data_IF_976745101074
#
_entry.id   IF_976745101074
#
_cell.length_a   1.000
_cell.length_b   1.000
_cell.length_c   1.000
_cell.angle_alpha   90.00
_cell.angle_beta   90.00
_cell.angle_gamma   90.00
#
_symmetry.space_group_name_H-M   'P 1'
#
loop_
_entity.id
_entity.type
_entity.pdbx_description
1 polymer ?
#
# COMPACT_ATOMS: atom_id res chain seq x y z
N UNK A 1 0.76 -32.20 -8.90
CA UNK A 1 0.90 -30.11 -8.97
C UNK A 1 0.16 -29.38 -8.37
N UNK A 2 -0.01 -28.61 -7.47
CA UNK A 2 -0.91 -27.52 -6.88
C UNK A 2 -1.00 -26.78 -7.97
N UNK A 3 -1.80 -26.12 -8.30
CA UNK A 3 -2.85 -24.95 -8.85
C UNK A 3 -2.61 -23.77 -8.25
N UNK A 4 -1.64 -22.97 -8.85
CA UNK A 4 -1.62 -21.68 -8.84
C UNK A 4 -2.51 -20.91 -10.07
N UNK A 5 -3.41 -19.94 -9.09
CA UNK A 5 -4.21 -18.55 -10.12
C UNK A 5 -4.35 -17.35 -9.78
N UNK A 6 -4.25 -16.44 -10.18
CA UNK A 6 -3.97 -15.06 -10.26
C UNK A 6 -5.37 -14.37 -10.44
N UNK A 7 -5.57 -14.04 -9.73
CA UNK A 7 -7.39 -12.84 -10.19
C UNK A 7 -6.84 -11.76 -9.87
N UNK A 8 -7.83 -10.59 -10.35
CA UNK A 8 -7.73 -9.42 -9.83
C UNK A 8 -9.35 -8.86 -10.14
N UNK A 9 -9.49 -8.22 -8.52
CA UNK A 9 -10.86 -7.33 -8.88
C UNK A 9 -10.82 -6.32 -8.60
N UNK A 10 -12.12 -5.52 -9.04
CA UNK A 10 -12.07 -4.28 -9.37
C UNK A 10 -13.08 -3.75 -8.47
N UNK A 11 -13.39 -4.63 -7.18
CA UNK A 11 -14.58 -4.68 -6.19
C UNK A 11 -14.54 -5.47 -4.82
N UNK A 12 -14.01 -5.13 -4.12
CA UNK A 12 -14.11 -6.13 -2.78
C UNK A 12 -15.09 -6.85 -2.73
N UNK A 13 -16.02 -6.51 -2.92
CA UNK A 13 -17.49 -8.22 -2.39
C UNK A 13 -17.28 -9.08 -3.23
N UNK A 14 -16.53 -9.23 -3.88
CA UNK A 14 -16.04 -10.45 -5.02
C UNK A 14 -14.91 -11.31 -3.73
N UNK A 15 -14.51 -11.05 -3.40
CA UNK A 15 -13.75 -11.64 -2.41
C UNK A 15 -14.05 -11.81 -0.61
N UNK A 16 -14.26 -13.44 -0.61
CA UNK A 16 -15.25 -13.52 0.57
C UNK A 16 -14.26 -12.99 1.93
N UNK A 17 -15.00 -12.11 2.99
CA UNK A 17 -14.26 -11.50 4.04
C UNK A 17 -13.65 -12.40 4.60
N UNK A 18 -14.20 -13.72 5.07
CA UNK A 18 -13.40 -14.67 5.33
C UNK A 18 -11.89 -15.08 5.20
N UNK A 19 -11.46 -15.05 3.28
CA UNK A 19 -10.39 -15.06 2.50
C UNK A 19 -9.43 -14.08 2.93
N UNK A 20 -10.22 -12.54 3.62
CA UNK A 20 -9.20 -12.02 3.34
C UNK A 20 -8.75 -12.04 5.19
N UNK A 21 -9.57 -12.15 5.98
CA UNK A 21 -9.17 -12.60 7.36
C UNK A 21 -7.96 -13.81 7.23
N UNK A 22 -8.44 -14.56 6.44
CA UNK A 22 -7.07 -15.68 6.65
C UNK A 22 -6.15 -15.31 6.56
N UNK A 23 -5.49 -14.34 5.61
CA UNK A 23 -3.91 -14.10 4.94
C UNK A 23 -3.80 -12.40 5.72
N UNK A 24 -4.48 -11.79 6.88
CA UNK A 24 -4.49 -10.77 7.36
C UNK A 24 -4.54 -10.60 8.41
N UNK A 25 -5.27 -11.73 8.99
CA UNK A 25 -5.32 -11.54 10.32
C UNK A 25 -6.76 -10.34 11.16
N UNK A 26 -5.68 -10.12 12.26
CA UNK A 26 -6.75 -9.15 12.79
C UNK A 26 -5.87 -7.82 13.09
N UNK A 27 -6.18 -7.15 11.88
CA UNK A 27 -5.09 -5.69 11.45
C UNK A 27 -6.29 -4.29 11.38
N UNK A 28 -5.96 -3.25 11.49
CA UNK A 28 -6.82 -1.88 11.33
C UNK A 28 -7.31 -1.87 10.30
N UNK A 29 -6.48 -1.96 8.69
CA UNK A 29 -6.57 -2.21 7.81
C UNK A 29 -7.29 -3.50 7.20
N UNK A 30 -8.03 -3.65 8.13
CA UNK A 30 -9.04 -4.54 7.67
C UNK A 30 -10.01 -4.74 6.34
N UNK A 31 -10.85 -5.99 6.30
CA UNK A 31 -11.92 -6.11 4.96
C UNK A 31 -13.01 -4.58 5.12
N UNK A 32 -13.25 -4.34 6.76
CA UNK A 32 -14.39 -3.09 6.70
C UNK A 32 -13.70 -2.00 6.35
N UNK A 33 -12.29 -1.94 5.93
CA UNK A 33 -11.32 -0.54 6.56
C UNK A 33 -11.50 -0.30 4.67
N UNK A 34 -10.74 -1.42 3.81
CA UNK A 34 -11.05 -1.49 2.29
C UNK A 34 -12.33 -1.08 1.62
N UNK A 35 -12.90 -1.92 2.09
CA UNK A 35 -14.58 -1.98 1.57
C UNK A 35 -15.34 -0.63 2.29
N UNK A 36 -15.14 0.30 3.03
CA UNK A 36 -15.42 2.03 3.36
C UNK A 36 -14.51 2.81 2.33
N UNK A 37 -13.36 2.34 1.65
CA UNK A 37 -12.70 3.13 0.87
C UNK A 37 -13.14 3.08 -0.09
N UNK A 38 -13.36 1.98 -0.99
CA UNK A 38 -14.41 1.71 -1.94
C UNK A 38 -15.63 2.43 -2.35
N UNK A 39 -16.15 2.78 -0.76
CA UNK A 39 -17.46 3.00 -0.61
C UNK A 39 -17.64 4.68 -0.62
N UNK A 40 -16.72 5.23 -0.35
CA UNK A 40 -16.25 6.31 -0.03
C UNK A 40 -16.20 7.66 -1.24
N UNK A 41 -16.17 6.80 -2.56
CA UNK A 41 -16.38 6.71 -4.51
C UNK A 41 -15.26 8.49 -4.23
N UNK A 42 -14.10 7.64 -3.66
CA UNK A 42 -13.30 8.76 -3.69
C UNK A 42 -12.59 8.79 -5.33
N UNK A 43 -12.98 9.57 -6.07
CA UNK A 43 -13.23 10.02 -7.43
C UNK A 43 -11.47 9.67 -8.13
N UNK A 44 -10.52 10.18 -7.57
CA UNK A 44 -9.11 10.22 -7.70
C UNK A 44 -7.84 9.29 -7.57
N UNK A 45 -9.22 8.08 -6.63
CA UNK A 45 -8.20 6.59 -6.67
C UNK A 45 -9.38 5.25 -7.46
N UNK A 46 -8.61 4.22 -7.96
CA UNK A 46 -9.15 3.39 -8.30
C UNK A 46 -8.95 2.14 -7.77
N UNK A 47 -9.32 1.67 -7.02
CA UNK A 47 -8.86 0.02 -6.39
C UNK A 47 -8.98 -0.77 -6.64
N UNK A 48 -8.43 -1.93 -6.50
CA UNK A 48 -8.32 -3.21 -7.34
C UNK A 48 -8.13 -4.22 -5.91
N UNK A 49 -7.87 -5.15 -6.40
CA UNK A 49 -7.61 -6.32 -5.27
C UNK A 49 -7.03 -7.56 -6.06
N UNK A 50 -5.36 -7.61 -5.95
CA UNK A 50 -4.80 -9.20 -6.68
C UNK A 50 -5.10 -10.28 -5.64
N UNK A 51 -5.29 -11.28 -5.80
CA UNK A 51 -5.41 -12.55 -5.20
C UNK A 51 -4.83 -13.32 -5.65
N UNK A 52 -3.69 -14.15 -5.10
CA UNK A 52 -3.24 -15.34 -5.62
C UNK A 52 -3.97 -16.27 -4.68
N UNK A 53 -4.24 -17.35 -5.36
CA UNK A 53 -5.42 -18.82 -5.16
C UNK A 53 -4.06 -19.99 -5.52
N UNK A 54 -4.24 -20.90 -4.38
CA UNK A 54 -3.53 -22.40 -4.71
C UNK A 54 -5.04 -23.27 -3.95
N UNK A 55 -4.63 -24.27 -4.98
CA UNK A 55 -6.22 -25.41 -4.43
C UNK A 55 -7.27 -24.31 -4.14
N UNK A 56 -7.39 -23.40 -4.93
CA UNK A 56 -9.05 -22.38 -4.39
C UNK A 56 -9.11 -21.76 -2.81
N UNK A 57 -7.87 -21.57 -2.75
CA UNK A 57 -7.36 -21.19 -1.30
C UNK A 57 -6.58 -19.72 -1.54
N UNK A 58 -7.19 -18.72 -0.96
CA UNK A 58 -6.08 -18.11 -1.26
C UNK A 58 -5.23 -17.78 0.05
N UNK A 59 -4.04 -17.55 -0.95
CA UNK A 59 -2.78 -17.83 0.23
C UNK A 59 -2.12 -16.06 0.13
N UNK A 60 -2.45 -15.22 -0.76
CA UNK A 60 -2.01 -14.04 -0.97
C UNK A 60 -3.01 -13.09 -1.30
N UNK A 61 -3.48 -11.83 -0.45
CA UNK A 61 -4.35 -10.77 -1.04
C UNK A 61 -3.28 -9.54 -0.79
N UNK A 62 -2.96 -9.14 -1.82
CA UNK A 62 -2.60 -6.97 -2.27
C UNK A 62 -3.60 -6.18 -2.74
N UNK A 63 -4.01 -5.43 -1.74
CA UNK A 63 -4.68 -4.23 -1.77
C UNK A 63 -3.84 -3.52 -2.76
N UNK A 64 -4.68 -3.20 -3.86
CA UNK A 64 -3.82 -2.15 -4.56
C UNK A 64 -5.05 -0.40 -5.00
N UNK A 65 -4.39 0.71 -5.53
CA UNK A 65 -5.01 1.27 -5.84
C UNK A 65 -4.31 2.63 -7.44
N UNK A 66 -4.74 2.76 -8.03
CA UNK A 66 -3.99 3.32 -8.92
C UNK A 66 -5.12 5.20 -9.21
N UNK A 67 -3.51 6.25 -8.99
CA UNK A 67 -3.85 7.71 -9.19
C UNK A 67 -3.03 8.09 -10.12
N UNK A 68 -3.17 9.36 -10.68
CA UNK A 68 -2.03 10.37 -11.00
C UNK A 68 -1.41 11.23 -9.59
N UNK A 69 -0.20 10.62 -9.47
CA UNK A 69 1.13 11.00 -8.75
C UNK A 69 1.84 12.09 -9.07
N UNK A 70 1.77 12.92 -8.31
CA UNK A 70 3.03 14.16 -8.52
C UNK A 70 4.16 13.85 -7.69
N UNK A 71 5.22 13.65 -8.97
CA UNK A 71 6.71 13.04 -8.59
C UNK A 71 7.33 14.08 -7.75
N UNK A 72 6.64 15.59 -7.77
CA UNK A 72 7.42 16.85 -6.90
C UNK A 72 6.78 16.80 -5.64
N UNK A 73 6.01 16.30 -5.01
CA UNK A 73 5.88 15.93 -3.57
C UNK A 73 6.90 16.95 -2.58
N UNK A 74 7.70 16.39 -2.93
CA UNK A 74 9.31 16.63 -1.78
C UNK A 74 10.18 18.14 -2.12
N UNK A 75 9.42 18.20 -3.54
CA UNK A 75 10.20 19.36 -3.61
C UNK A 75 9.94 20.85 -3.19
N UNK A 76 10.92 21.17 -2.25
CA UNK A 76 10.81 22.64 -1.88
C UNK A 76 11.16 23.75 -2.48
N UNK A 77 11.25 25.01 -2.29
CA UNK A 77 11.76 26.41 -2.46
C UNK A 77 11.86 27.14 -4.00
N UNK A 78 12.69 27.59 -4.19
CA UNK A 78 12.87 28.06 -5.80
C UNK A 78 12.75 27.16 -6.61
N UNK A 79 12.45 26.04 -6.81
CA UNK A 79 12.36 24.64 -7.63
C UNK A 79 11.07 24.48 -7.95
N UNK A 80 9.67 24.48 -6.61
CA UNK A 80 9.16 24.94 -7.03
C UNK A 80 7.99 25.56 -8.06
N UNK A 81 8.42 26.69 -7.69
CA UNK A 81 8.22 27.84 -8.87
C UNK A 81 8.80 27.51 -10.37
N UNK A 82 10.04 27.00 -10.73
CA UNK A 82 10.31 26.66 -11.79
C UNK A 82 9.57 25.40 -12.46
N UNK A 83 9.18 24.37 -11.36
CA UNK A 83 8.01 23.40 -11.97
C UNK A 83 6.68 23.83 -12.33
N UNK A 84 6.24 24.97 -11.64
CA UNK A 84 4.73 25.86 -11.72
C UNK A 84 4.78 26.17 -12.90
N UNK A 85 5.94 27.10 -13.46
CA UNK A 85 6.29 27.73 -14.80
C UNK A 85 6.04 26.73 -15.81
N UNK A 86 6.55 25.42 -15.93
CA UNK A 86 6.89 24.40 -17.14
C UNK A 86 5.08 23.90 -16.88
N UNK A 87 4.63 23.87 -16.16
CA UNK A 87 3.07 23.12 -15.59
C UNK A 87 2.16 24.16 -16.54
N UNK A 88 2.31 25.38 -16.89
CA UNK A 88 1.44 26.47 -17.80
C UNK A 88 1.41 26.06 -18.84
N UNK A 89 2.79 24.87 -19.66
CA UNK A 89 2.94 24.52 -20.97
C UNK A 89 2.68 22.79 -21.36
N UNK A 90 3.38 22.53 -19.95
CA UNK A 90 2.98 20.91 -19.73
C UNK A 90 1.83 20.73 -18.84
N UNK A 91 0.91 20.84 -18.54
CA UNK A 91 -0.11 20.64 -17.74
C UNK A 91 0.35 19.36 -16.68
N UNK A 92 0.56 18.28 -17.58
CA UNK A 92 1.46 17.25 -16.65
C UNK A 92 2.56 16.70 -16.63
N UNK A 93 3.36 17.88 -16.75
CA UNK A 93 4.64 17.70 -15.81
C UNK A 93 5.35 17.02 -14.29
N UNK A 94 5.60 16.46 -14.60
CA UNK A 94 5.84 15.49 -12.91
C UNK A 94 4.56 14.56 -12.81
N UNK A 95 3.56 14.32 -13.66
CA UNK A 95 2.40 14.07 -12.74
C UNK A 95 2.41 12.41 -14.08
N UNK A 96 2.66 11.33 -13.01
CA UNK A 96 2.45 9.91 -13.39
C UNK A 96 1.15 9.04 -12.99
N UNK A 97 0.76 8.50 -14.08
CA UNK A 97 -0.45 7.88 -13.51
C UNK A 97 0.49 6.52 -12.74
N UNK A 98 0.06 6.26 -11.41
CA UNK A 98 1.01 5.21 -10.68
C UNK A 98 -0.18 4.15 -10.13
N UNK A 99 0.45 2.85 -10.32
CA UNK A 99 -0.20 1.75 -9.47
C UNK A 99 0.53 1.38 -8.54
N UNK A 100 -0.09 1.34 -7.17
CA UNK A 100 0.19 1.70 -5.52
C UNK A 100 -0.15 -0.14 -5.17
N UNK A 101 0.94 -0.75 -4.65
CA UNK A 101 0.27 -1.79 -3.81
C UNK A 101 0.55 -1.18 -2.35
N UNK A 102 -0.66 -1.25 -1.30
CA UNK A 102 -0.85 -0.69 -0.22
C UNK A 102 -2.46 -0.21 -0.25
N UNK A 103 -2.10 0.87 0.29
CA UNK A 103 -3.37 1.45 0.57
C UNK A 103 -3.09 3.41 0.64
N UNK A 104 -4.24 4.00 0.46
CA UNK A 104 -3.30 5.34 0.54
C UNK A 104 -3.61 6.33 1.43
N UNK A 105 -4.48 5.86 2.21
CA UNK A 105 -4.69 5.97 3.63
C UNK A 105 -3.78 5.15 4.22
N UNK A 106 -3.73 3.94 4.56
CA UNK A 106 -2.68 3.32 5.43
C UNK A 106 -0.95 3.97 5.96
N UNK A 107 -0.82 4.32 7.08
CA UNK A 107 0.61 4.54 7.13
C UNK A 107 1.69 3.05 6.91
N UNK A 108 1.18 2.33 7.05
CA UNK A 108 1.94 1.15 6.67
C UNK A 108 1.53 -0.17 5.83
N UNK A 109 1.83 -0.17 4.71
CA UNK A 109 1.69 -1.09 3.48
C UNK A 109 1.96 -2.34 4.30
N UNK A 110 0.27 -2.83 4.18
CA UNK A 110 0.07 -4.10 4.30
C UNK A 110 -0.54 -5.09 2.73
N UNK A 111 0.00 -6.38 3.26
CA UNK A 111 0.29 -7.46 2.34
C UNK A 111 -0.24 -8.73 3.19
N UNK A 112 -1.35 -9.26 2.37
CA UNK A 112 -2.06 -10.73 3.23
C UNK A 112 -1.18 -11.76 2.64
N UNK A 113 -0.78 -12.39 3.48
CA UNK A 113 0.00 -13.82 3.25
C UNK A 113 -0.57 -14.84 4.21
N UNK A 114 -1.35 -15.92 3.66
CA UNK A 114 -1.38 -16.89 4.86
C UNK A 114 -0.01 -17.25 5.22
N UNK A 115 -0.27 -17.93 6.94
CA UNK A 115 0.48 -18.03 7.68
C UNK A 115 1.56 -19.51 7.10
N UNK A 116 0.65 -20.51 6.78
CA UNK A 116 1.64 -21.63 5.87
C UNK A 116 2.28 -21.06 4.91
N UNK A 117 2.39 -19.72 4.23
CA UNK A 117 2.78 -19.47 2.57
C UNK A 117 4.02 -17.96 2.83
N UNK A 118 4.16 -17.82 4.42
CA UNK A 118 4.95 -16.55 4.32
C UNK A 118 6.30 -16.69 4.19
N UNK A 119 6.91 -18.66 3.93
CA UNK A 119 7.85 -18.39 3.99
C UNK A 119 8.47 -18.57 1.80
N UNK A 120 7.33 -18.46 1.20
CA UNK A 120 7.37 -18.81 0.14
C UNK A 120 7.81 -18.12 -1.09
N UNK A 121 8.91 -18.19 -1.91
CA UNK A 121 9.61 -17.75 -2.65
C UNK A 121 9.14 -17.53 -3.75
N UNK A 122 7.79 -17.77 -4.09
CA UNK A 122 7.10 -17.54 -5.55
C UNK A 122 6.18 -17.02 -5.45
N UNK A 123 5.55 -16.41 -4.12
CA UNK A 123 4.42 -15.33 -4.27
C UNK A 123 4.85 -14.02 -4.70
N UNK A 124 5.20 -13.58 -4.29
CA UNK A 124 5.88 -11.93 -4.16
C UNK A 124 6.52 -11.76 -5.50
N UNK A 125 7.84 -12.62 -6.38
CA UNK A 125 7.82 -12.65 -7.99
C UNK A 125 6.45 -12.83 -8.66
N UNK A 126 5.40 -13.63 -8.18
CA UNK A 126 4.75 -13.29 -9.31
C UNK A 126 3.54 -12.59 -8.87
N UNK A 127 3.31 -12.06 -7.65
CA UNK A 127 2.76 -10.88 -7.76
C UNK A 127 3.21 -9.68 -8.39
N UNK A 128 4.45 -9.55 -8.30
CA UNK A 128 5.16 -8.71 -9.04
C UNK A 128 5.15 -8.40 -10.67
N UNK A 129 5.26 -10.14 -11.44
CA UNK A 129 4.69 -9.68 -12.73
C UNK A 129 3.02 -9.48 -13.11
N UNK A 130 1.78 -9.93 -11.99
CA UNK A 130 0.72 -9.82 -12.00
C UNK A 130 0.64 -7.76 -11.76
N UNK A 131 1.42 -7.19 -11.22
CA UNK A 131 1.06 -5.99 -10.94
C UNK A 131 1.90 -5.61 -12.35
N UNK A 132 2.71 -5.98 -13.29
CA UNK A 132 3.54 -5.52 -14.09
C UNK A 132 2.72 -5.35 -15.33
N UNK A 133 1.93 -6.70 -15.55
CA UNK A 133 0.66 -6.94 -16.50
C UNK A 133 -0.91 -5.68 -16.40
N UNK A 134 -0.81 -5.32 -15.27
CA UNK A 134 -1.93 -4.87 -14.70
C UNK A 134 -1.80 -3.19 -14.84
N UNK A 135 -0.15 -2.90 -14.73
CA UNK A 135 0.61 -1.88 -14.83
C UNK A 135 0.16 -1.47 -16.71
N UNK A 136 0.64 -2.00 -17.09
CA UNK A 136 0.72 -1.60 -18.48
C UNK A 136 -1.14 -1.93 -19.22
N UNK A 137 -2.05 -2.57 -18.77
CA UNK A 137 -3.18 -2.71 -18.49
C UNK A 137 -3.52 -1.06 -18.61
N UNK A 138 -3.36 -0.26 -17.53
CA UNK A 138 -3.90 0.79 -17.23
C UNK A 138 -2.86 2.01 -17.61
N UNK A 139 -1.99 1.93 -18.43
CA UNK A 139 -1.02 2.85 -18.84
C UNK A 139 -0.31 3.43 -17.45
N UNK A 140 -0.48 2.71 -16.87
CA UNK A 140 0.64 3.23 -15.47
C UNK A 140 2.25 3.07 -15.71
N UNK A 141 3.04 4.07 -16.07
CA UNK A 141 4.84 3.89 -16.32
C UNK A 141 4.70 3.18 -14.93
N UNK A 142 3.95 3.68 -13.68
CA UNK A 142 4.63 3.84 -12.03
C UNK A 142 4.50 2.59 -11.26
N UNK A 143 4.72 1.69 -10.74
CA UNK A 143 4.56 0.79 -9.68
C UNK A 143 5.11 1.08 -8.32
N UNK A 144 4.42 1.36 -7.10
CA UNK A 144 4.93 1.63 -6.26
C UNK A 144 4.48 0.41 -5.07
N UNK A 145 5.13 0.15 -4.10
CA UNK A 145 4.86 -0.92 -2.97
C UNK A 145 5.14 0.13 -1.76
N UNK A 146 3.99 0.87 -1.66
CA UNK A 146 4.26 2.25 -0.63
C UNK A 146 4.11 1.20 0.89
N UNK A 147 5.01 2.63 1.73
CA UNK A 147 5.08 2.59 3.08
C UNK A 147 5.26 1.09 3.46
N UNK A 148 5.55 0.29 3.31
CA UNK A 148 6.31 -0.77 3.65
C UNK A 148 7.21 -0.71 4.75
N UNK A 149 7.09 -1.11 6.20
CA UNK A 149 8.29 -0.68 7.36
C UNK A 149 8.99 -1.74 6.95
N UNK A 150 10.18 -0.90 8.17
CA UNK A 150 11.75 -1.73 7.77
C UNK A 150 11.67 -3.14 8.12
N UNK A 151 11.02 -3.97 9.13
CA UNK A 151 10.82 -5.03 9.59
C UNK A 151 10.27 -5.99 7.99
N UNK A 152 9.30 -5.35 7.31
CA UNK A 152 8.53 -6.17 6.53
C UNK A 152 9.68 -5.99 5.14
N UNK A 153 10.69 -5.27 5.05
CA UNK A 153 11.10 -5.07 4.11
C UNK A 153 11.41 -6.33 3.21
N UNK A 154 12.28 -7.41 4.11
CA UNK A 154 13.05 -8.48 3.67
C UNK A 154 12.19 -9.24 2.88
N UNK A 155 10.72 -9.59 3.06
CA UNK A 155 9.87 -10.12 2.00
C UNK A 155 9.67 -9.11 0.47
N UNK A 156 9.81 -8.32 0.48
CA UNK A 156 10.19 -7.62 -0.43
C UNK A 156 11.75 -7.20 -1.09
N UNK A 157 12.56 -8.21 -0.65
CA UNK A 157 14.06 -7.58 -1.12
C UNK A 157 14.49 -8.42 -2.86
N UNK A 158 13.11 -9.78 -2.87
CA UNK A 158 13.24 -10.22 -4.43
C UNK A 158 12.89 -9.42 -5.14
N UNK A 159 12.18 -8.01 -4.78
CA UNK A 159 11.77 -7.14 -5.76
C UNK A 159 13.17 -6.26 -6.53
N UNK A 160 14.06 -6.37 -5.89
CA UNK A 160 15.31 -5.52 -6.47
C UNK A 160 15.58 -6.39 -7.43
N UNK A 161 15.56 -8.25 -7.52
CA UNK A 161 15.80 -8.80 -8.61
C UNK A 161 15.07 -8.92 -9.26
N UNK A 162 13.37 -8.07 -9.59
CA UNK A 162 12.48 -8.23 -10.56
C UNK A 162 12.67 -6.16 -10.78
N UNK A 163 13.51 -5.63 -11.08
CA UNK A 163 13.91 -4.25 -11.71
C UNK A 163 13.37 -3.23 -10.91
N UNK A 164 12.72 -3.45 -9.43
CA UNK A 164 12.41 -2.19 -8.55
C UNK A 164 13.76 -2.01 -7.96
N UNK A 165 13.10 -0.57 -7.62
CA UNK A 165 14.22 -0.20 -6.16
C UNK A 165 14.03 0.28 -5.55
N UNK A 166 14.81 0.38 -3.94
CA UNK A 166 14.47 0.25 -2.82
C UNK A 166 14.66 2.26 -2.41
N UNK A 167 13.55 3.08 -2.15
CA UNK A 167 13.88 4.56 -1.70
C UNK A 167 13.17 4.45 -0.13
N UNK A 168 13.71 5.85 0.80
CA UNK A 168 13.17 5.57 1.93
C UNK A 168 12.12 6.33 1.64
N UNK A 169 10.77 6.75 1.96
CA UNK A 169 9.55 7.16 2.75
C UNK A 169 9.76 8.69 3.28
N UNK A 170 8.91 9.14 3.49
CA UNK A 170 8.59 10.11 4.68
C UNK A 170 8.91 9.37 6.31
N UNK A 171 9.66 10.57 6.68
CA UNK A 171 9.73 10.38 8.15
C UNK A 171 8.68 9.86 9.22
N UNK A 172 7.95 9.28 9.37
CA UNK A 172 6.90 8.60 10.46
C UNK A 172 7.39 8.45 12.18
N UNK A 173 6.63 9.06 12.66
CA UNK A 173 6.86 9.42 14.39
C UNK A 173 5.75 8.52 14.93
N UNK A 174 6.92 7.53 15.82
CA UNK A 174 5.71 6.43 16.16
C UNK A 174 6.10 6.96 17.67
N UNK A 175 4.48 7.04 18.67
CA UNK A 175 4.67 7.42 19.67
C UNK A 175 4.32 5.53 20.86
N UNK A 176 4.71 5.27 21.42
CA UNK A 176 4.87 4.38 22.22
C UNK A 176 3.83 4.59 23.37
N UNK A 177 2.68 3.88 23.16
CA UNK A 177 1.73 3.94 24.43
C UNK A 177 1.80 3.21 25.26
N UNK A 178 2.67 2.87 25.92
CA UNK A 178 3.17 2.08 27.08
C UNK A 178 2.63 2.21 28.55
N UNK A 179 1.32 3.05 28.76
CA UNK A 179 0.50 3.43 29.58
C UNK A 179 -0.53 2.07 30.08
N UNK A 180 -0.59 2.33 31.61
CA UNK A 180 -1.69 1.46 32.27
C UNK A 180 -2.79 1.81 31.99
N UNK A 181 -3.14 3.36 31.86
CA UNK A 181 -4.47 3.89 31.99
C UNK A 181 -4.21 5.57 31.63
N UNK A 182 -5.09 5.94 31.51
CA UNK A 182 -5.16 7.25 30.78
C UNK A 182 -4.55 8.37 31.78
N UNK A 183 -4.91 8.21 33.05
CA UNK A 183 -4.51 9.09 33.93
C UNK A 183 -2.86 9.34 34.15
N UNK A 184 -2.26 7.64 33.94
CA UNK A 184 -0.73 7.49 34.04
C UNK A 184 -0.31 8.03 32.95
N UNK A 185 -0.85 7.82 31.45
CA UNK A 185 -0.24 8.95 30.46
C UNK A 185 -0.31 10.20 30.58
N UNK A 186 -1.60 10.86 30.95
CA UNK A 186 -1.42 11.85 31.39
C UNK A 186 -0.32 12.56 32.25
N UNK A 187 0.07 11.86 33.54
CA UNK A 187 1.34 12.01 34.50
C UNK A 187 2.15 12.30 33.66
N UNK A 188 2.50 11.65 32.80
CA UNK A 188 3.88 11.24 31.63
C UNK A 188 4.03 12.33 30.97
N UNK A 189 3.02 13.52 30.56
CA UNK A 189 3.05 14.63 29.93
C UNK A 189 3.56 15.80 30.99
N UNK A 190 4.38 16.53 29.98
CA UNK A 190 4.74 17.75 30.47
C UNK A 190 3.56 18.99 30.57
N UNK A 191 3.69 19.84 31.58
CA UNK A 191 2.84 20.64 32.85
C UNK A 191 2.17 21.50 31.56
N UNK A 192 2.88 21.72 30.62
CA UNK A 192 2.28 22.58 29.35
C UNK A 192 1.36 21.43 28.17
N UNK A 193 2.17 20.64 27.76
CA UNK A 193 0.61 19.24 26.88
C UNK A 193 -0.11 18.91 27.84
N UNK A 194 -0.20 18.21 28.98
CA UNK A 194 -1.10 18.48 30.30
C UNK A 194 -2.64 19.34 29.55
N UNK A 195 -2.60 20.50 28.91
CA UNK A 195 -3.69 21.92 29.61
C UNK A 195 -4.43 21.68 28.39
N UNK A 196 -3.89 21.02 26.86
CA UNK A 196 -4.39 21.33 25.43
C UNK A 196 -5.34 19.95 25.45
#
# INVERSE_FOLDING_TARGET
>A
MNKITCKIYDNIDRIAEKEWDAVFGDIPESYPFYKTLENSELNEFVFYYLVIYRDDEAVLIAPLFSMDFNLDIAVEGKLCGVIKLIRRVLPRFLISKTLFCGSPFAECGVLGIRQDFKGSLELIPLLARQLKDLAVKLNAPLIIFKDFPQERTALLDVLLRQGFSRTKSFPAVLVDVNFRSFEEYLKSLGSSTRKN
#
